data_IF_301240823627
#
_entry.id   IF_301240823627
#
_cell.length_a   1.000
_cell.length_b   1.000
_cell.length_c   1.000
_cell.angle_alpha   90.00
_cell.angle_beta   90.00
_cell.angle_gamma   90.00
#
_symmetry.space_group_name_H-M   'P 1'
#
loop_
_entity.id
_entity.type
_entity.pdbx_description
1 polymer ?
#
# COMPACT_ATOMS: atom_id res chain seq x y z
N UNK A 1 -3.83 -10.85 -18.67
CA UNK A 1 -3.12 -10.88 -18.87
C UNK A 1 -2.78 -9.45 -19.31
N UNK A 2 -1.89 -8.60 -19.08
CA UNK A 2 -1.54 -7.19 -19.23
C UNK A 2 -0.47 -6.81 -19.95
N UNK A 3 0.86 -8.00 -19.62
CA UNK A 3 2.16 -7.48 -20.25
C UNK A 3 2.22 -9.01 -20.79
N UNK A 4 2.36 -9.77 -21.99
CA UNK A 4 3.13 -10.81 -21.47
C UNK A 4 4.72 -10.85 -21.27
N UNK A 5 5.09 -12.12 -21.12
CA UNK A 5 7.01 -12.42 -20.62
C UNK A 5 7.45 -12.07 -22.30
N UNK A 6 8.91 -11.63 -21.90
CA UNK A 6 9.55 -11.47 -23.39
C UNK A 6 9.90 -12.96 -23.90
N UNK A 7 9.83 -13.63 -24.76
CA UNK A 7 9.95 -14.86 -25.57
C UNK A 7 11.64 -14.85 -25.36
N UNK A 8 12.33 -13.66 -25.53
CA UNK A 8 13.75 -14.21 -25.69
C UNK A 8 14.74 -14.18 -24.05
N UNK A 9 13.87 -13.70 -22.86
CA UNK A 9 14.30 -13.77 -21.29
C UNK A 9 13.62 -14.86 -20.60
N UNK A 10 14.38 -16.04 -20.67
CA UNK A 10 13.70 -16.76 -20.34
C UNK A 10 13.10 -16.93 -18.53
N UNK A 11 13.42 -15.91 -17.45
CA UNK A 11 13.35 -15.76 -16.27
C UNK A 11 12.77 -14.56 -16.40
N UNK A 12 12.05 -14.31 -17.17
CA UNK A 12 10.77 -12.77 -17.30
C UNK A 12 9.32 -13.18 -17.64
N UNK A 13 8.47 -13.21 -16.56
CA UNK A 13 7.26 -13.16 -16.23
C UNK A 13 6.39 -12.49 -16.66
N UNK A 14 4.99 -13.12 -17.13
CA UNK A 14 3.98 -12.04 -17.57
C UNK A 14 3.23 -11.44 -16.27
N UNK A 15 3.04 -10.45 -16.65
CA UNK A 15 2.37 -9.60 -15.55
C UNK A 15 0.87 -9.28 -15.84
N UNK A 16 0.15 -9.81 -14.39
CA UNK A 16 -0.96 -10.29 -14.55
C UNK A 16 -1.53 -8.90 -14.05
N UNK A 17 -2.64 -8.66 -14.46
CA UNK A 17 -4.02 -7.85 -14.10
C UNK A 17 -3.94 -6.95 -12.54
N UNK A 18 -3.99 -7.94 -11.84
CA UNK A 18 -3.72 -8.27 -10.30
C UNK A 18 -2.81 -7.72 -9.55
N UNK A 19 -1.20 -8.52 -10.80
CA UNK A 19 0.04 -8.00 -10.52
C UNK A 19 0.10 -6.45 -10.51
N UNK A 20 -0.78 -5.96 -11.62
CA UNK A 20 -0.61 -4.48 -11.76
C UNK A 20 -0.96 -3.84 -10.76
N UNK A 21 -2.14 -4.01 -10.29
CA UNK A 21 -3.21 -3.23 -9.64
C UNK A 21 -2.51 -3.07 -8.32
N UNK A 22 -1.54 -4.54 -7.53
CA UNK A 22 -0.67 -4.76 -6.75
C UNK A 22 0.26 -3.62 -6.51
N UNK A 23 1.01 -3.64 -7.68
CA UNK A 23 2.28 -2.95 -8.06
C UNK A 23 1.75 -0.75 -7.65
N UNK A 24 0.70 -0.51 -8.51
CA UNK A 24 0.42 0.60 -8.61
C UNK A 24 -0.48 0.86 -7.13
N UNK A 25 -1.02 0.17 -6.33
CA UNK A 25 -1.26 0.94 -5.21
C UNK A 25 0.05 0.74 -4.02
N UNK A 26 0.88 -0.39 -4.39
CA UNK A 26 1.89 -0.15 -3.42
C UNK A 26 2.83 1.33 -3.82
N UNK A 27 2.51 1.45 -4.67
CA UNK A 27 3.21 3.17 -5.30
C UNK A 27 2.65 3.81 -4.69
N UNK A 28 1.11 4.06 -4.76
CA UNK A 28 0.29 5.02 -4.03
C UNK A 28 0.48 5.35 -2.76
N UNK A 29 0.65 3.92 -1.64
CA UNK A 29 1.16 3.87 -0.71
C UNK A 29 2.44 5.12 -0.31
N UNK A 30 3.51 4.19 -0.91
CA UNK A 30 4.97 5.07 -0.70
C UNK A 30 4.92 6.55 -1.33
N UNK A 31 4.13 7.34 -2.04
CA UNK A 31 3.93 8.37 -2.11
C UNK A 31 3.06 9.41 -1.29
N UNK A 32 1.80 8.50 -0.64
CA UNK A 32 1.30 8.96 0.46
C UNK A 32 2.35 9.00 1.24
N UNK A 33 2.69 8.20 1.69
CA UNK A 33 4.21 8.25 3.08
C UNK A 33 4.98 9.74 2.89
N UNK A 34 5.50 9.44 1.60
CA UNK A 34 6.70 10.28 1.22
C UNK A 34 5.78 11.78 1.22
N UNK A 35 4.83 12.23 0.56
CA UNK A 35 3.85 13.37 1.12
C UNK A 35 3.56 13.69 2.13
N UNK A 36 3.60 12.38 3.62
CA UNK A 36 3.35 13.04 4.34
C UNK A 36 4.65 13.34 5.44
N UNK A 37 6.10 13.27 4.70
CA UNK A 37 7.50 12.90 5.18
C UNK A 37 7.26 12.02 6.55
N UNK A 38 6.52 10.83 6.38
CA UNK A 38 7.00 10.17 7.42
C UNK A 38 7.65 8.70 7.01
N UNK A 39 8.59 8.00 8.05
CA UNK A 39 8.74 6.38 7.69
C UNK A 39 7.49 6.18 7.61
N UNK A 40 8.31 4.58 7.09
CA UNK A 40 7.52 3.33 7.01
C UNK A 40 6.45 2.70 8.53
N UNK A 41 7.40 2.95 9.61
CA UNK A 41 6.77 2.82 10.97
C UNK A 41 6.31 3.77 11.57
N UNK A 42 6.61 5.09 11.36
CA UNK A 42 6.02 6.12 11.94
C UNK A 42 4.66 6.27 11.32
N UNK A 43 4.42 6.08 10.00
CA UNK A 43 2.89 5.46 8.86
C UNK A 43 2.21 4.63 9.81
N UNK A 44 2.83 3.66 9.93
CA UNK A 44 2.17 2.64 10.36
C UNK A 44 1.36 3.22 12.06
N UNK A 45 2.14 3.39 12.70
CA UNK A 45 1.67 3.78 14.52
C UNK A 45 0.77 5.10 13.96
N UNK A 46 0.93 6.19 12.92
CA UNK A 46 -0.08 7.30 13.35
C UNK A 46 -1.49 6.61 12.93
N UNK A 47 -1.60 5.68 11.82
CA UNK A 47 -2.65 5.13 11.24
C UNK A 47 -3.17 3.78 12.10
N UNK A 48 -2.88 2.95 13.11
CA UNK A 48 -2.76 2.34 13.63
C UNK A 48 -2.93 0.80 12.62
N UNK A 49 -1.82 0.83 11.76
CA UNK A 49 -1.59 -0.36 11.16
C UNK A 49 -0.45 -1.14 11.48
N UNK A 50 -0.73 -2.67 11.72
CA UNK A 50 0.61 -3.54 12.17
C UNK A 50 1.71 -3.21 11.38
N UNK A 51 2.54 -2.66 11.87
CA UNK A 51 3.87 -2.64 10.71
C UNK A 51 4.83 -3.70 9.94
N UNK A 52 4.07 -4.98 10.57
CA UNK A 52 4.45 -6.12 9.55
C UNK A 52 3.22 -5.91 8.52
N UNK A 53 1.91 -5.59 8.59
CA UNK A 53 1.51 -5.74 7.52
C UNK A 53 1.30 -5.13 6.64
N UNK A 54 1.36 -2.96 6.99
CA UNK A 54 2.12 -2.31 6.25
C UNK A 54 3.05 -2.59 5.33
N UNK A 55 4.58 -2.95 6.25
CA UNK A 55 5.54 -3.55 5.09
C UNK A 55 5.56 -4.12 4.04
N UNK A 56 4.40 -5.37 4.21
CA UNK A 56 3.71 -6.40 3.54
C UNK A 56 3.05 -5.43 2.10
N UNK A 57 2.19 -4.74 2.81
CA UNK A 57 1.45 -3.62 1.25
C UNK A 57 2.59 -2.99 0.61
N UNK A 58 3.27 -2.26 1.00
CA UNK A 58 4.37 -1.68 0.67
C UNK A 58 5.80 -2.41 -0.34
N UNK A 59 5.99 -3.53 -0.34
CA UNK A 59 6.11 -4.47 -0.73
C UNK A 59 5.82 -5.45 -1.54
N UNK A 60 4.89 -5.15 -2.06
CA UNK A 60 3.65 -5.71 -2.57
C UNK A 60 3.59 -7.73 -2.37
N UNK A 61 4.07 -8.14 -1.24
CA UNK A 61 3.98 -9.27 -1.21
C UNK A 61 2.43 -9.78 -0.58
N UNK A 62 1.51 -8.86 -0.39
CA UNK A 62 0.24 -9.05 0.32
C UNK A 62 -0.50 -7.98 -0.54
N UNK A 63 -1.67 -8.87 -0.97
CA UNK A 63 -2.45 -7.16 -1.43
C UNK A 63 -3.59 -7.19 0.07
N UNK A 64 -3.91 -6.02 0.60
CA UNK A 64 -4.44 -5.32 1.68
C UNK A 64 -6.01 -6.37 1.63
N UNK A 65 -6.61 -6.27 2.31
CA UNK A 65 -7.87 -6.50 2.85
C UNK A 65 -9.05 -5.32 2.23
N UNK A 66 -9.82 -5.53 1.68
CA UNK A 66 -10.73 -4.42 1.60
C UNK A 66 -11.21 -3.42 2.28
N UNK A 67 -11.35 -3.76 3.84
CA UNK A 67 -11.40 -2.72 4.92
C UNK A 67 -10.06 -1.91 5.33
N UNK A 68 -9.01 -2.57 4.33
CA UNK A 68 -7.48 -2.02 4.58
C UNK A 68 -7.40 -0.95 3.22
N UNK A 69 -8.02 -1.30 2.72
CA UNK A 69 -7.82 -0.64 1.08
C UNK A 69 -9.20 0.85 1.53
N UNK A 70 -10.40 0.78 1.87
CA UNK A 70 -11.21 1.67 2.34
C UNK A 70 -10.59 2.72 3.30
N UNK A 71 -9.77 2.34 3.96
CA UNK A 71 -9.66 2.78 5.38
C UNK A 71 -8.29 3.94 4.34
N UNK A 72 -7.03 3.07 3.92
CA UNK A 72 -6.28 4.05 3.28
C UNK A 72 -6.94 4.80 2.36
N UNK A 73 -7.82 4.50 1.59
CA UNK A 73 -8.73 6.07 0.63
C UNK A 73 -9.03 7.01 1.77
N UNK A 74 -9.49 6.79 3.00
CA UNK A 74 -9.74 7.34 3.69
C UNK A 74 -8.62 8.57 4.38
N UNK A 75 -7.44 7.92 4.43
CA UNK A 75 -6.01 8.27 4.98
C UNK A 75 -5.79 9.53 3.59
N UNK A 76 -6.19 9.01 2.52
CA UNK A 76 -5.29 9.95 1.18
C UNK A 76 -6.74 11.32 1.12
N UNK A 77 -7.29 11.29 1.35
CA UNK A 77 -8.66 12.08 1.35
C UNK A 77 -8.21 13.31 2.59
N UNK A 78 -8.46 12.57 3.63
CA UNK A 78 -8.23 13.29 5.25
C UNK A 78 -7.10 12.54 6.27
N UNK A 79 -6.00 13.20 5.96
CA UNK A 79 -4.90 11.97 6.47
C UNK A 79 -4.60 12.49 8.13
N UNK A 80 -5.36 14.01 8.34
CA UNK A 80 -5.24 14.47 9.85
C UNK A 80 -6.39 13.50 10.34
N UNK A 81 -7.65 14.14 10.09
CA UNK A 81 -9.00 13.43 10.45
C UNK A 81 -8.84 12.02 10.80
N UNK A 82 -8.16 11.11 10.09
CA UNK A 82 -7.90 9.58 10.01
C UNK A 82 -7.10 9.24 11.49
N UNK A 83 -5.84 10.13 11.65
CA UNK A 83 -4.95 9.92 12.69
C UNK A 83 -5.51 10.45 14.06
N UNK A 84 -6.38 11.49 13.70
CA UNK A 84 -7.27 11.72 15.18
C UNK A 84 -7.95 10.52 15.20
N UNK A 85 -8.69 10.06 14.66
CA UNK A 85 -9.55 9.22 14.55
C UNK A 85 -9.40 7.60 15.67
N UNK A 86 -7.80 7.59 15.41
CA UNK A 86 -6.59 6.54 15.62
C UNK A 86 -7.00 6.43 17.19
N UNK A 87 -6.03 7.89 17.59
CA UNK A 87 -6.00 8.32 18.99
C UNK A 87 -6.86 8.41 19.91
N UNK A 88 -8.46 8.18 19.03
CA UNK A 88 -9.41 8.17 19.85
C UNK A 88 -9.72 6.98 20.54
N UNK A 89 -9.78 5.93 19.64
CA UNK A 89 -9.60 4.17 19.77
C UNK A 89 -8.49 3.39 20.41
N UNK A 90 -7.59 4.03 20.22
CA UNK A 90 -6.38 3.96 21.41
C UNK A 90 -6.28 4.39 22.95
#
# INVERSE_FOLDING_TARGET
MVLPADPNDPEDFDVSAAGLERGLLARELRRLRAHLGLSSADFAARYGIPAGEYDSYESVRVAPPAAVLAYLQVIVAEPEAAARGVRRAA
#
